data_IF_176817754749
#
_entry.id   IF_176817754749
#
_cell.length_a   1.000
_cell.length_b   1.000
_cell.length_c   1.000
_cell.angle_alpha   90.00
_cell.angle_beta   90.00
_cell.angle_gamma   90.00
#
_symmetry.space_group_name_H-M   'P 1'
#
loop_
_entity.id
_entity.type
_entity.pdbx_description
1 polymer ?
#
# COMPACT_ATOMS: atom_id res chain seq x y z
N UNK A 1 24.67 -23.97 23.95
CA UNK A 1 23.31 -23.64 23.86
C UNK A 1 22.90 -22.45 23.22
N UNK A 2 22.48 -23.19 22.52
CA UNK A 2 21.88 -22.12 21.03
C UNK A 2 20.33 -21.44 21.23
N UNK A 3 20.14 -20.30 21.90
CA UNK A 3 18.58 -20.23 22.29
C UNK A 3 18.07 -19.55 20.90
N UNK A 4 17.25 -20.40 19.75
CA UNK A 4 16.65 -19.77 19.07
C UNK A 4 15.86 -18.88 19.13
N UNK A 5 16.04 -17.83 19.08
CA UNK A 5 14.82 -16.43 19.29
C UNK A 5 13.71 -16.83 18.40
N UNK A 6 12.75 -17.53 18.88
CA UNK A 6 11.25 -17.53 17.86
C UNK A 6 11.29 -16.39 17.66
N UNK A 7 11.41 -15.58 15.74
CA UNK A 7 10.40 -15.07 15.10
C UNK A 7 9.10 -15.38 15.42
N UNK A 8 8.55 -15.00 15.83
CA UNK A 8 6.51 -14.35 15.92
C UNK A 8 6.77 -13.40 15.40
N UNK A 9 6.17 -13.93 13.79
CA UNK A 9 5.90 -13.31 12.88
C UNK A 9 4.35 -13.03 12.49
N UNK A 10 4.14 -11.52 13.15
CA UNK A 10 2.68 -10.92 12.90
C UNK A 10 2.40 -11.30 11.42
N UNK A 11 1.96 -12.23 10.70
CA UNK A 11 2.00 -12.22 9.59
C UNK A 11 0.21 -12.21 9.33
N UNK A 12 -0.42 -11.04 8.91
CA UNK A 12 -1.63 -11.18 8.24
C UNK A 12 -1.87 -11.51 7.31
N UNK A 13 -2.30 -12.94 6.58
CA UNK A 13 -2.48 -13.16 5.30
C UNK A 13 -3.67 -12.28 4.27
N UNK A 14 -3.15 -11.62 3.57
CA UNK A 14 -3.54 -10.86 2.75
C UNK A 14 -4.73 -11.50 1.86
N UNK A 15 -5.75 -11.37 1.75
CA UNK A 15 -7.04 -11.80 1.10
C UNK A 15 -7.25 -10.68 0.20
N UNK A 16 -7.26 -11.51 -1.11
CA UNK A 16 -8.03 -10.32 -1.92
C UNK A 16 -7.25 -10.16 -2.81
N UNK A 17 -7.15 -8.80 -3.50
CA UNK A 17 -6.72 -8.23 -4.72
C UNK A 17 -5.88 -6.99 -3.56
N UNK A 18 -6.13 -6.22 -2.62
CA UNK A 18 -5.40 -5.69 -1.26
C UNK A 18 -5.83 -5.35 -0.28
N UNK A 19 -5.14 -5.13 0.49
CA UNK A 19 -5.05 -4.50 2.24
C UNK A 19 -5.47 -3.64 2.54
N UNK A 20 -6.71 -2.92 3.14
CA UNK A 20 -6.61 -1.66 3.77
C UNK A 20 -7.09 -1.56 5.02
N UNK A 21 -6.26 -0.90 5.55
CA UNK A 21 -6.02 -0.62 7.44
C UNK A 21 -6.14 0.58 7.43
N UNK A 22 -7.15 0.99 8.62
CA UNK A 22 -7.84 1.72 9.19
C UNK A 22 -7.17 2.48 10.13
N UNK A 23 -6.68 3.49 10.54
CA UNK A 23 -5.77 4.10 11.73
C UNK A 23 -6.57 5.44 12.22
N UNK A 24 -6.81 5.45 13.24
CA UNK A 24 -7.93 6.76 14.38
C UNK A 24 -7.56 6.24 15.46
N UNK A 25 -8.29 7.03 15.98
CA UNK A 25 -7.74 6.93 17.50
C UNK A 25 -9.30 6.38 18.34
N UNK A 26 -9.55 6.42 19.29
CA UNK A 26 -11.34 5.48 19.72
C UNK A 26 -12.39 6.39 19.52
N UNK A 27 -13.45 5.78 19.17
CA UNK A 27 -14.40 6.40 18.88
C UNK A 27 -14.57 7.35 17.85
N UNK A 28 -13.76 7.72 16.89
CA UNK A 28 -13.68 8.39 15.54
C UNK A 28 -14.90 7.35 14.52
N UNK A 29 -15.26 6.36 14.23
CA UNK A 29 -15.97 5.76 14.39
C UNK A 29 -15.83 4.59 13.02
N UNK A 30 -14.71 4.20 13.16
CA UNK A 30 -13.45 3.20 12.43
C UNK A 30 -14.57 1.87 12.36
N UNK A 31 -14.93 1.46 13.43
CA UNK A 31 -16.00 0.09 13.02
C UNK A 31 -17.46 0.12 12.81
N UNK A 32 -17.40 1.41 12.34
CA UNK A 32 -19.05 1.89 11.88
C UNK A 32 -18.48 1.87 9.92
N UNK A 33 -17.54 2.64 9.98
CA UNK A 33 -16.77 2.74 8.75
C UNK A 33 -16.63 1.79 8.25
N UNK A 34 -16.17 0.32 8.78
CA UNK A 34 -15.89 -0.54 8.18
C UNK A 34 -16.85 -1.55 7.70
N UNK A 35 -18.20 -1.28 9.01
CA UNK A 35 -19.19 -2.07 8.42
C UNK A 35 -20.13 -1.31 7.07
N UNK A 36 -20.23 -0.24 7.21
CA UNK A 36 -21.02 0.46 5.90
C UNK A 36 -19.49 0.00 4.07
N UNK A 37 -18.57 -0.25 4.52
CA UNK A 37 -17.67 -0.24 3.44
C UNK A 37 -18.18 -1.63 2.94
N UNK A 38 -17.92 -2.64 3.65
CA UNK A 38 -18.31 -4.03 3.28
C UNK A 38 -19.36 -4.70 3.71
N UNK A 39 -20.60 -3.68 3.77
CA UNK A 39 -21.66 -4.93 3.83
C UNK A 39 -21.90 -5.89 4.95
N UNK A 40 -21.38 -5.65 5.81
CA UNK A 40 -20.45 -6.71 6.93
C UNK A 40 -21.64 -6.54 8.32
N UNK A 41 -22.69 -7.23 9.21
CA UNK A 41 -22.17 -7.12 10.05
C UNK A 41 -21.24 -7.59 10.73
N UNK A 42 -20.23 -7.27 11.54
CA UNK A 42 -19.03 -7.50 12.08
C UNK A 42 -19.24 -8.32 12.97
N UNK A 43 -18.80 -9.54 12.00
CA UNK A 43 -18.79 -10.74 13.30
C UNK A 43 -17.08 -10.85 13.29
N UNK A 44 -17.25 -10.27 14.87
CA UNK A 44 -15.60 -10.33 15.24
C UNK A 44 -14.93 -11.89 14.85
N UNK A 45 -14.29 -12.21 13.78
CA UNK A 45 -13.28 -13.64 13.58
C UNK A 45 -12.27 -13.26 14.49
N UNK A 46 -12.14 -13.90 15.57
CA UNK A 46 -10.94 -14.45 15.99
C UNK A 46 -10.26 -14.77 15.20
N UNK A 47 -9.14 -14.61 14.84
CA UNK A 47 -8.16 -15.13 13.77
C UNK A 47 -7.45 -16.06 15.04
N UNK A 48 -7.30 -17.27 15.12
CA UNK A 48 -6.61 -18.16 15.89
C UNK A 48 -5.17 -18.25 16.31
N UNK A 49 -4.16 -17.18 15.42
CA UNK A 49 -2.88 -17.28 15.16
C UNK A 49 -2.32 -15.94 15.63
N UNK A 50 -3.36 -14.64 16.08
CA UNK A 50 -3.04 -13.46 16.53
C UNK A 50 -3.25 -13.03 17.38
N UNK A 51 -2.56 -12.04 18.43
CA UNK A 51 -3.03 -11.85 19.97
C UNK A 51 -3.00 -10.44 19.53
N UNK A 52 -3.98 -9.67 18.38
CA UNK A 52 -4.20 -8.71 17.47
C UNK A 52 -5.49 -9.18 17.47
N UNK A 53 -6.73 -8.30 18.41
CA UNK A 53 -7.99 -8.80 17.65
C UNK A 53 -8.15 -7.68 16.55
N UNK A 54 -7.90 -7.91 15.25
CA UNK A 54 -8.41 -6.99 14.03
C UNK A 54 -9.62 -7.47 13.72
N UNK A 55 -10.63 -6.61 13.41
CA UNK A 55 -11.98 -6.64 12.90
C UNK A 55 -11.86 -7.03 11.12
N UNK A 56 -11.91 -8.22 10.56
CA UNK A 56 -11.83 -8.02 9.07
C UNK A 56 -13.09 -7.83 8.15
N UNK A 57 -12.87 -6.84 7.44
CA UNK A 57 -14.34 -6.92 6.34
C UNK A 57 -13.52 -7.35 4.86
N UNK A 58 -14.36 -7.46 4.10
CA UNK A 58 -14.36 -7.27 2.57
C UNK A 58 -15.13 -6.36 1.61
N UNK A 59 -14.91 -5.56 1.29
CA UNK A 59 -14.70 -4.22 0.53
C UNK A 59 -15.11 -5.09 -0.99
N UNK A 60 -16.10 -5.16 -1.61
CA UNK A 60 -16.46 -5.27 -3.36
C UNK A 60 -16.68 -3.95 -4.03
N UNK A 61 -15.54 -3.59 -4.89
CA UNK A 61 -15.51 -2.39 -5.52
C UNK A 61 -14.78 -2.64 -6.73
N UNK A 62 -15.86 -2.39 -8.19
CA UNK A 62 -15.63 -2.31 -9.40
C UNK A 62 -14.77 -3.89 -9.86
N UNK A 63 -14.84 -5.10 -9.11
CA UNK A 63 -14.40 -5.97 -9.33
C UNK A 63 -13.16 -6.82 -8.67
N UNK A 64 -13.34 -5.72 -7.67
CA UNK A 64 -11.52 -5.54 -6.61
C UNK A 64 -12.49 -6.09 -5.68
N UNK A 65 -11.59 -6.80 -4.99
CA UNK A 65 -11.92 -7.27 -3.41
C UNK A 65 -10.77 -6.96 -2.75
N UNK A 66 -10.92 -6.24 -1.62
CA UNK A 66 -9.94 -5.48 -0.81
C UNK A 66 -10.33 -6.18 1.02
N UNK A 67 -9.40 -6.26 1.33
CA UNK A 67 -9.35 -6.46 2.39
C UNK A 67 -9.67 -5.39 3.72
N UNK A 68 -10.38 -4.98 4.50
CA UNK A 68 -10.52 -4.14 5.20
C UNK A 68 -9.97 -4.44 6.90
N UNK A 69 -9.45 -3.57 7.48
CA UNK A 69 -8.63 -4.28 8.59
C UNK A 69 -9.08 -2.78 9.98
N UNK A 70 -9.66 -3.31 10.75
CA UNK A 70 -9.84 -2.31 11.87
C UNK A 70 -9.20 -2.60 12.62
N UNK A 71 -8.46 -2.53 12.96
CA UNK A 71 -7.03 -2.47 14.43
C UNK A 71 -7.26 -1.58 15.23
N UNK A 72 -8.23 -1.96 16.31
CA UNK A 72 -8.69 -1.86 17.68
C UNK A 72 -7.38 -1.30 18.55
N UNK A 73 -7.16 -0.34 19.34
CA UNK A 73 -6.50 -0.16 20.60
C UNK A 73 -5.02 -0.14 19.87
N UNK A 74 -4.25 0.05 19.10
CA UNK A 74 -3.32 0.33 18.27
C UNK A 74 -2.75 1.74 19.05
N UNK A 75 -3.77 2.63 19.13
CA UNK A 75 -3.63 4.01 19.47
C UNK A 75 -3.46 3.87 21.10
N UNK A 76 -4.11 3.07 21.76
CA UNK A 76 -4.34 3.50 23.17
C UNK A 76 -2.87 3.19 23.69
N UNK A 77 -2.07 2.40 23.02
CA UNK A 77 -0.85 2.40 23.55
C UNK A 77 0.70 3.12 23.43
N UNK A 78 0.06 4.41 22.72
CA UNK A 78 0.67 5.52 22.69
C UNK A 78 1.42 6.66 23.08
N UNK A 79 0.18 6.74 24.22
CA UNK A 79 0.57 7.77 25.46
C UNK A 79 1.54 7.62 26.19
N UNK A 80 1.68 5.66 26.37
CA UNK A 80 2.47 5.13 27.56
C UNK A 80 3.66 4.34 26.90
N UNK A 81 3.79 4.94 26.35
CA UNK A 81 5.41 4.50 25.37
C UNK A 81 6.09 3.29 25.40
N UNK A 82 4.77 2.60 24.89
CA UNK A 82 5.57 0.61 25.28
C UNK A 82 4.48 0.24 24.64
N UNK A 83 5.42 -0.22 23.34
CA UNK A 83 5.16 -1.40 22.46
C UNK A 83 4.08 -1.54 21.42
N UNK A 84 3.72 0.20 20.61
CA UNK A 84 3.44 0.48 19.42
C UNK A 84 3.95 0.09 18.11
N UNK A 85 5.17 0.31 18.27
CA UNK A 85 5.80 0.26 16.99
C UNK A 85 5.82 -1.07 16.47
N UNK A 86 5.89 -2.37 16.62
CA UNK A 86 6.32 -3.59 16.40
C UNK A 86 4.54 -4.00 15.78
N UNK A 87 3.74 -3.99 16.43
CA UNK A 87 2.26 -3.98 15.96
C UNK A 87 1.73 -3.44 14.81
N UNK A 88 2.33 -2.02 14.92
CA UNK A 88 1.92 -1.21 13.75
C UNK A 88 2.59 -1.82 12.59
N UNK A 89 4.13 -1.56 12.91
CA UNK A 89 5.09 -1.72 11.68
C UNK A 89 4.69 -3.56 10.92
N UNK A 90 3.86 -4.58 11.40
CA UNK A 90 3.39 -5.63 11.18
C UNK A 90 2.13 -6.00 10.82
N UNK A 91 1.02 -4.87 10.95
CA UNK A 91 0.13 -5.00 10.06
C UNK A 91 -0.04 -3.45 9.22
N UNK A 92 1.19 -2.52 8.90
CA UNK A 92 1.32 -2.06 7.84
C UNK A 92 2.17 -2.03 7.02
N UNK A 93 3.04 -3.52 6.91
CA UNK A 93 3.56 -4.05 6.60
C UNK A 93 2.84 -5.07 5.11
N UNK A 94 1.73 -4.99 5.46
CA UNK A 94 0.44 -5.92 4.84
C UNK A 94 -0.21 -5.22 4.29
N UNK A 95 -0.19 -3.90 4.57
CA UNK A 95 -1.06 -2.31 3.86
C UNK A 95 -0.71 -2.12 2.31
N UNK A 96 -1.42 -2.38 1.58
CA UNK A 96 -1.26 -1.21 0.69
C UNK A 96 -1.93 0.16 0.09
N UNK A 97 -2.55 0.20 1.16
CA UNK A 97 -3.53 1.38 1.90
C UNK A 97 -3.73 1.83 3.06
N UNK A 98 -3.28 3.07 3.76
CA UNK A 98 -3.80 3.08 4.84
C UNK A 98 -4.94 4.36 5.25
N UNK A 99 -6.27 4.21 5.99
CA UNK A 99 -6.81 5.13 5.92
C UNK A 99 -7.04 5.65 7.74
N UNK A 100 -6.47 6.93 7.29
CA UNK A 100 -6.63 7.86 8.72
C UNK A 100 -7.79 8.40 8.64
N UNK A 101 -8.69 7.83 10.12
CA UNK A 101 -10.09 8.23 10.39
C UNK A 101 -9.87 9.28 11.45
N UNK A 102 -9.87 10.42 11.07
CA UNK A 102 -10.67 11.65 12.01
C UNK A 102 -12.32 11.79 12.05
N UNK A 103 -12.40 12.58 13.64
CA UNK A 103 -13.61 13.00 14.00
C UNK A 103 -13.30 14.81 13.91
N UNK A 104 -14.49 14.91 13.12
CA UNK A 104 -14.99 16.15 12.97
C UNK A 104 -14.48 17.28 14.20
N UNK A 105 -14.63 16.84 14.85
CA UNK A 105 -14.32 17.58 16.52
C UNK A 105 -12.91 17.54 16.74
N UNK A 106 -12.20 16.45 16.01
CA UNK A 106 -10.65 16.52 16.55
C UNK A 106 -9.75 16.37 15.43
N UNK A 107 -9.24 17.35 14.89
CA UNK A 107 -8.82 17.03 12.64
C UNK A 107 -7.20 16.99 13.84
N UNK A 108 -7.03 18.30 15.06
CA UNK A 108 -5.23 17.91 15.23
C UNK A 108 -4.90 16.47 15.56
N UNK A 109 -5.76 15.50 15.83
CA UNK A 109 -4.91 14.07 16.16
C UNK A 109 -4.74 13.81 14.47
N UNK A 110 -4.60 14.33 13.37
CA UNK A 110 -3.51 14.14 12.22
C UNK A 110 -2.21 14.21 12.29
N UNK A 111 -2.09 15.39 13.04
CA UNK A 111 -0.29 15.24 13.32
C UNK A 111 0.18 14.35 14.04
N UNK A 112 -0.50 14.34 15.42
CA UNK A 112 -0.06 12.91 16.07
C UNK A 112 -0.08 11.80 15.76
N UNK A 113 -0.89 11.36 14.87
CA UNK A 113 -1.15 10.28 14.16
C UNK A 113 -0.01 9.76 12.86
N UNK A 114 0.06 10.88 12.71
CA UNK A 114 1.58 11.07 11.20
C UNK A 114 2.51 10.54 11.93
N UNK A 115 3.13 11.43 13.03
CA UNK A 115 4.26 11.02 13.91
C UNK A 115 4.29 10.20 14.41
N UNK A 116 3.48 9.59 15.07
CA UNK A 116 3.60 8.33 15.64
C UNK A 116 3.96 7.04 14.58
N UNK A 117 3.25 7.56 13.57
CA UNK A 117 3.49 6.01 12.16
C UNK A 117 5.00 6.66 11.70
N UNK A 118 4.73 7.69 11.66
CA UNK A 118 6.89 8.07 11.69
C UNK A 118 7.66 7.91 12.19
N UNK A 119 7.56 7.43 13.61
CA UNK A 119 8.33 6.91 14.51
C UNK A 119 8.38 5.54 14.37
N UNK A 120 7.02 5.15 14.38
CA UNK A 120 7.39 3.42 13.83
C UNK A 120 7.84 2.88 12.28
N UNK A 121 7.99 4.09 11.80
CA UNK A 121 9.31 3.72 10.51
C UNK A 121 7.79 3.59 9.27
N UNK A 122 6.77 3.73 9.20
CA UNK A 122 5.85 3.84 7.96
C UNK A 122 6.01 5.61 7.43
N UNK A 123 6.23 5.44 6.53
CA UNK A 123 6.29 6.63 5.61
C UNK A 123 4.97 6.61 4.81
N UNK A 124 4.30 7.70 4.97
CA UNK A 124 3.06 7.85 4.78
C UNK A 124 3.03 8.68 3.17
N UNK A 125 2.46 8.37 2.31
CA UNK A 125 2.71 9.13 0.51
C UNK A 125 3.89 8.93 0.45
N UNK A 126 5.24 8.71 0.65
CA UNK A 126 6.42 9.16 0.22
C UNK A 126 7.10 7.90 -0.49
N UNK A 127 7.41 8.04 -1.50
CA UNK A 127 8.50 6.88 -2.84
C UNK A 127 9.93 6.36 -1.50
N UNK A 128 10.33 5.34 -1.92
CA UNK A 128 11.59 4.94 -1.10
C UNK A 128 12.79 5.80 -1.90
N UNK A 129 13.94 6.08 -1.27
CA UNK A 129 15.15 6.83 -2.05
C UNK A 129 15.44 6.20 -3.09
N UNK A 130 15.46 6.63 -3.93
CA UNK A 130 16.71 5.93 -5.02
C UNK A 130 18.41 5.78 -4.25
N UNK A 131 18.38 4.63 -3.92
CA UNK A 131 19.35 5.19 -3.18
C UNK A 131 19.86 3.03 -3.04
N UNK A 132 20.59 2.85 -3.56
CA UNK A 132 21.12 1.44 -3.64
C UNK A 132 22.47 1.39 -2.92
N UNK A 133 22.83 0.48 -1.88
CA UNK A 133 23.47 -0.06 -1.42
C UNK A 133 24.07 -1.40 -1.13
N UNK A 134 25.79 -1.64 -1.33
CA UNK A 134 26.03 -2.39 -1.96
C UNK A 134 27.00 -3.07 -0.36
N UNK A 135 26.96 -3.89 0.05
CA UNK A 135 27.65 -4.53 0.90
C UNK A 135 29.04 -5.31 0.64
N UNK A 136 30.34 -5.04 0.82
CA UNK A 136 31.18 -5.76 0.72
C UNK A 136 32.02 -6.38 1.48
N UNK A 137 32.94 -6.89 1.82
CA UNK A 137 33.38 -7.69 2.92
C UNK A 137 34.82 -6.99 3.26
N UNK A 138 35.43 -6.34 2.36
CA UNK A 138 36.54 -5.36 2.38
C UNK A 138 36.21 -4.52 1.63
N UNK A 139 37.42 -3.31 1.55
CA UNK A 139 37.56 -2.41 0.89
C UNK A 139 37.03 -1.01 1.23
N UNK A 140 36.62 -0.96 2.72
CA UNK A 140 36.14 0.49 2.96
C UNK A 140 34.99 0.88 2.52
N UNK A 141 34.27 2.09 3.03
CA UNK A 141 33.17 3.00 2.29
C UNK A 141 33.37 3.48 1.03
N UNK A 142 32.83 3.35 -0.07
CA UNK A 142 32.73 4.12 -0.89
C UNK A 142 31.21 5.11 -1.09
N UNK A 143 31.40 6.40 -1.72
CA UNK A 143 30.39 6.80 -1.89
C UNK A 143 30.05 7.37 -3.30
N UNK A 144 29.26 6.51 -3.97
CA UNK A 144 28.86 7.38 -5.47
C UNK A 144 27.58 7.92 -5.82
N UNK A 145 27.88 9.33 -5.92
CA UNK A 145 26.52 10.02 -6.13
C UNK A 145 26.63 10.80 -7.52
N UNK A 146 25.48 9.97 -8.14
CA UNK A 146 25.47 10.14 -9.51
C UNK A 146 24.50 11.61 -9.66
N UNK A 147 23.77 12.39 -8.90
CA UNK A 147 23.08 13.70 -8.35
C UNK A 147 23.58 14.50 -7.71
N UNK A 148 23.90 15.80 -7.89
CA UNK A 148 24.23 16.79 -6.77
C UNK A 148 23.44 16.47 -5.30
N UNK A 149 24.40 16.16 -4.10
CA UNK A 149 23.50 16.08 -2.77
C UNK A 149 24.15 17.31 -2.08
N UNK A 150 23.45 17.60 -1.00
CA UNK A 150 23.78 18.87 -0.42
C UNK A 150 24.94 18.66 1.40
N UNK A 151 24.40 16.61 1.32
CA UNK A 151 25.38 16.11 2.17
C UNK A 151 26.66 15.89 2.12
N UNK A 152 27.55 16.51 3.23
CA UNK A 152 29.18 15.90 2.58
C UNK A 152 29.74 14.05 2.62
N UNK A 153 30.30 13.97 1.95
CA UNK A 153 30.39 12.54 1.69
C UNK A 153 31.09 11.84 3.04
N UNK A 154 31.72 13.09 3.66
CA UNK A 154 32.47 12.44 5.30
C UNK A 154 30.92 12.16 6.10
N UNK A 155 30.31 12.91 5.97
CA UNK A 155 29.14 12.61 6.92
C UNK A 155 28.47 11.55 6.82
N UNK A 156 27.72 10.93 5.21
CA UNK A 156 27.43 10.01 4.73
C UNK A 156 27.94 8.56 5.28
N UNK A 157 29.36 8.30 5.28
CA UNK A 157 30.52 7.89 5.62
C UNK A 157 30.28 7.48 7.15
N UNK A 158 30.11 8.37 7.38
CA UNK A 158 29.82 8.36 9.10
C UNK A 158 28.51 7.96 9.81
N UNK A 159 27.58 8.36 9.19
CA UNK A 159 25.86 7.79 9.30
C UNK A 159 25.93 6.47 8.48
N UNK A 160 26.46 5.60 7.37
CA UNK A 160 26.90 4.61 7.59
C UNK A 160 27.28 3.93 8.24
N UNK A 161 28.52 4.04 9.16
CA UNK A 161 29.52 3.37 10.23
C UNK A 161 28.15 3.10 11.48
N UNK A 162 27.93 4.26 11.66
CA UNK A 162 26.54 4.47 12.86
C UNK A 162 25.42 3.18 12.57
N UNK A 163 25.48 3.21 11.15
CA UNK A 163 24.59 1.97 10.90
C UNK A 163 25.00 0.75 10.84
N UNK A 164 26.26 0.00 11.40
CA UNK A 164 26.99 -0.68 11.07
C UNK A 164 27.57 -1.25 9.47
N UNK A 165 27.69 -0.33 8.80
CA UNK A 165 28.04 -0.26 7.31
C UNK A 165 29.19 -0.05 7.74
N UNK A 166 30.19 -1.02 7.73
CA UNK A 166 32.00 -0.47 7.67
C UNK A 166 32.74 -0.99 5.95
N UNK A 167 31.86 -1.47 5.63
CA UNK A 167 32.28 -1.99 4.25
C UNK A 167 31.34 -1.85 3.17
N UNK A 168 31.46 -1.26 1.74
CA UNK A 168 30.43 -1.31 0.93
C UNK A 168 30.31 0.14 0.28
N UNK A 169 29.52 0.26 -0.85
CA UNK A 169 29.36 1.34 -1.25
C UNK A 169 27.87 2.02 -2.05
N UNK A 170 27.93 2.96 -1.56
CA UNK A 170 26.40 3.54 -1.82
C UNK A 170 26.42 4.32 -3.10
N UNK A 171 24.90 4.21 -3.71
CA UNK A 171 24.94 4.67 -5.09
C UNK A 171 23.73 5.09 -4.77
N UNK A 172 24.40 6.70 -4.87
CA UNK A 172 22.93 7.87 -4.70
C UNK A 172 22.09 8.78 -5.90
N UNK A 173 20.90 7.59 -6.67
CA UNK A 173 20.10 8.61 -7.36
C UNK A 173 19.07 9.64 -6.84
N UNK A 174 18.88 10.04 -5.78
CA UNK A 174 17.79 10.52 -5.37
C UNK A 174 18.53 12.27 -4.75
N UNK A 175 18.27 13.16 -5.77
CA UNK A 175 18.47 14.46 -5.75
C UNK A 175 17.81 15.19 -4.19
N UNK A 176 18.53 15.77 -3.87
CA UNK A 176 18.86 16.49 -2.24
C UNK A 176 17.78 15.65 -1.41
N UNK A 177 18.68 14.66 -1.47
CA UNK A 177 18.70 13.86 -0.30
C UNK A 177 18.95 13.72 0.90
N UNK A 178 17.85 13.77 2.55
CA UNK A 178 18.03 13.99 3.77
C UNK A 178 18.67 12.97 4.51
N UNK A 179 19.26 13.37 5.53
CA UNK A 179 19.87 12.75 6.36
C UNK A 179 18.77 11.16 7.10
N UNK A 180 17.83 11.55 7.26
CA UNK A 180 16.20 10.52 7.18
C UNK A 180 16.59 9.82 6.39
N UNK A 181 16.46 10.27 5.19
CA UNK A 181 16.13 9.36 4.06
C UNK A 181 17.06 8.14 3.97
N UNK A 182 18.93 8.94 4.02
CA UNK A 182 19.57 8.22 4.13
C UNK A 182 19.49 7.20 5.35
N UNK A 183 19.25 7.67 6.37
CA UNK A 183 18.82 6.26 7.69
C UNK A 183 17.77 5.60 7.25
N UNK A 184 16.69 5.63 7.09
CA UNK A 184 15.99 4.98 6.41
C UNK A 184 16.01 3.63 5.64
N UNK A 185 17.03 4.43 4.29
CA UNK A 185 17.57 2.86 3.62
C UNK A 185 18.98 2.18 4.30
N UNK A 186 19.13 2.37 4.94
CA UNK A 186 20.61 1.93 5.86
C UNK A 186 19.72 1.12 6.96
N UNK A 187 18.80 1.45 7.41
CA UNK A 187 17.67 0.73 8.45
C UNK A 187 17.48 -0.16 7.81
N UNK A 188 16.95 -0.39 6.08
CA UNK A 188 16.40 -1.67 5.56
C UNK A 188 14.96 -1.99 6.23
N UNK A 189 14.35 -1.23 7.12
CA UNK A 189 12.86 -1.70 7.74
C UNK A 189 11.96 -1.05 7.90
N UNK A 190 12.14 0.37 6.91
CA UNK A 190 10.88 1.01 6.71
C UNK A 190 9.93 0.61 5.62
N UNK A 191 8.62 1.17 6.13
CA UNK A 191 7.26 0.84 5.00
C UNK A 191 7.05 2.15 4.39
N UNK A 192 6.63 1.79 2.73
CA UNK A 192 6.06 3.01 1.98
C UNK A 192 4.92 2.80 1.68
N UNK A 193 3.96 3.75 2.17
CA UNK A 193 2.78 3.28 1.98
C UNK A 193 1.63 4.50 1.55
N UNK A 194 0.83 4.64 0.44
CA UNK A 194 -0.01 5.85 0.28
C UNK A 194 -0.70 5.46 1.57
N UNK A 195 -1.90 7.01 1.98
CA UNK A 195 -2.73 7.48 2.56
C UNK A 195 -3.83 7.84 2.36
N UNK A 196 -5.20 8.40 2.55
CA UNK A 196 -6.42 9.06 2.53
C UNK A 196 -6.30 9.26 4.09
N UNK A 197 -6.74 10.45 4.08
CA UNK A 197 -7.16 11.15 4.98
C UNK A 197 -8.71 11.14 4.97
N UNK A 198 -9.77 10.36 6.15
CA UNK A 198 -11.14 10.53 5.90
C UNK A 198 -11.43 11.36 7.20
N UNK A 199 -11.94 12.56 7.32
CA UNK A 199 -12.75 13.35 8.13
C UNK A 199 -14.51 12.27 8.27
N UNK A 200 -14.79 11.84 9.46
CA UNK A 200 -15.55 11.71 9.95
C UNK A 200 -17.15 12.14 10.77
N UNK A 201 -18.14 12.05 10.35
CA UNK A 201 -19.12 12.42 11.04
C UNK A 201 -19.86 13.63 10.92
N UNK A 202 -19.50 14.26 9.34
CA UNK A 202 -19.51 15.32 8.75
C UNK A 202 -20.99 15.97 8.98
N UNK A 203 -22.29 15.02 9.07
CA UNK A 203 -23.53 15.55 9.42
C UNK A 203 -23.90 16.02 10.58
N UNK A 204 -22.51 16.28 11.01
CA UNK A 204 -23.15 17.06 12.68
C UNK A 204 -22.35 18.16 12.53
N UNK A 205 -21.74 18.69 11.79
CA UNK A 205 -21.20 20.54 11.47
C UNK A 205 -21.88 20.90 10.04
N UNK A 206 -21.58 21.88 9.81
CA UNK A 206 -21.34 22.70 8.85
C UNK A 206 -20.60 22.95 7.44
N UNK A 207 -20.77 22.86 6.03
CA UNK A 207 -19.82 22.32 5.23
C UNK A 207 -18.81 23.71 4.85
N UNK A 208 -18.80 25.06 5.90
CA UNK A 208 -17.88 26.15 5.66
C UNK A 208 -16.97 25.15 6.66
N UNK A 209 -17.47 24.22 7.49
CA UNK A 209 -16.11 23.99 8.62
C UNK A 209 -15.85 22.74 8.50
N UNK A 210 -15.70 22.07 7.33
CA UNK A 210 -15.50 20.72 7.11
C UNK A 210 -14.33 21.62 5.78
N UNK A 211 -14.60 22.76 5.26
CA UNK A 211 -13.56 23.50 4.17
C UNK A 211 -12.58 24.28 5.14
N UNK A 212 -12.96 24.54 6.38
CA UNK A 212 -12.10 25.01 7.55
C UNK A 212 -10.75 24.52 7.83
N UNK A 213 -11.37 22.62 8.51
CA UNK A 213 -10.16 21.79 8.58
C UNK A 213 -9.78 21.17 7.45
N UNK A 214 -9.96 20.98 6.36
CA UNK A 214 -9.60 20.70 5.16
C UNK A 214 -8.24 21.38 4.75
N UNK A 215 -8.39 22.87 4.90
CA UNK A 215 -7.35 23.38 4.84
C UNK A 215 -6.31 23.30 5.61
N UNK A 216 -6.71 23.62 7.08
CA UNK A 216 -5.22 22.92 8.26
C UNK A 216 -4.83 22.25 8.06
N UNK A 217 -5.25 21.32 8.09
CA UNK A 217 -4.62 19.33 8.03
C UNK A 217 -3.84 19.38 6.23
N UNK A 218 -4.03 20.23 5.65
CA UNK A 218 -3.56 20.41 3.99
C UNK A 218 -3.98 19.26 3.35
N UNK A 219 -4.67 18.79 3.73
CA UNK A 219 -5.95 18.10 2.66
C UNK A 219 -6.24 18.58 1.00
N UNK A 220 -5.95 17.89 0.06
CA UNK A 220 -6.20 17.98 -1.39
C UNK A 220 -7.19 17.19 -1.92
N UNK A 221 -7.94 17.70 -2.64
CA UNK A 221 -9.08 16.49 -3.32
C UNK A 221 -8.78 15.04 -3.87
N UNK A 222 -7.14 15.00 -4.13
CA UNK A 222 -6.80 13.39 -4.10
C UNK A 222 -6.46 12.54 -2.58
N UNK A 223 -6.69 13.13 -1.42
CA UNK A 223 -5.94 12.37 -0.35
C UNK A 223 -6.87 12.73 1.14
N UNK A 224 -8.21 13.56 0.92
CA UNK A 224 -8.87 14.11 1.88
C UNK A 224 -10.50 13.92 1.60
N UNK A 225 -10.90 13.04 2.60
CA UNK A 225 -12.32 12.70 1.82
C UNK A 225 -13.18 12.95 3.03
N UNK A 226 -14.56 13.99 2.94
CA UNK A 226 -15.51 14.37 4.17
C UNK A 226 -16.28 13.38 4.07
N UNK A 227 -16.80 12.48 5.60
CA UNK A 227 -18.12 11.29 4.99
C UNK A 227 -18.69 11.18 6.61
N UNK A 228 -19.88 11.32 6.24
CA UNK A 228 -20.39 10.43 7.97
C UNK A 228 -20.49 9.23 7.49
N UNK A 229 -20.34 8.09 8.45
CA UNK A 229 -20.56 6.62 8.74
C UNK A 229 -21.93 6.36 9.00
N UNK A 230 -22.56 6.83 9.37
CA UNK A 230 -23.66 6.79 10.16
C UNK A 230 -24.94 7.39 9.47
N UNK A 231 -24.40 8.61 8.50
CA UNK A 231 -25.45 8.64 7.63
C UNK A 231 -25.30 8.60 6.27
N UNK A 232 -24.37 7.52 5.96
CA UNK A 232 -23.84 7.20 4.69
C UNK A 232 -23.75 8.38 3.61
N UNK A 233 -23.02 9.25 4.07
CA UNK A 233 -22.80 10.25 3.61
C UNK A 233 -21.34 9.94 2.82
N UNK A 234 -21.52 10.36 1.30
CA UNK A 234 -19.95 10.14 1.02
C UNK A 234 -19.42 8.47 0.44
N UNK A 235 -19.96 7.60 1.36
CA UNK A 235 -19.70 6.61 1.10
C UNK A 235 -19.38 6.27 -0.27
N UNK A 236 -19.88 6.10 -1.06
CA UNK A 236 -19.66 5.63 -2.56
C UNK A 236 -18.42 6.43 -2.86
N UNK A 237 -17.89 7.92 -2.74
CA UNK A 237 -17.43 8.23 -3.06
C UNK A 237 -15.70 8.23 -2.53
N UNK A 238 -15.44 7.36 -1.25
CA UNK A 238 -14.83 7.33 -0.49
C UNK A 238 -14.16 5.92 -1.18
N UNK A 239 -15.57 4.72 -1.32
CA UNK A 239 -15.37 3.79 -2.15
C UNK A 239 -14.28 4.06 -3.36
N UNK A 240 -14.63 4.75 -4.53
CA UNK A 240 -13.70 5.32 -5.16
C UNK A 240 -12.59 5.68 -5.26
N UNK A 241 -11.91 6.39 -3.68
CA UNK A 241 -11.33 7.35 -4.29
C UNK A 241 -9.94 6.08 -3.45
N UNK A 242 -10.51 5.20 -2.58
CA UNK A 242 -10.09 3.53 -2.44
C UNK A 242 -9.22 3.60 -3.67
N UNK A 243 -10.33 3.09 -4.30
CA UNK A 243 -9.99 2.17 -5.62
C UNK A 243 -9.11 2.90 -6.72
N UNK A 244 -9.17 3.88 -6.71
CA UNK A 244 -8.31 5.09 -7.51
C UNK A 244 -6.91 5.25 -6.86
N UNK A 245 -6.74 5.47 -5.53
CA UNK A 245 -5.48 5.10 -4.54
C UNK A 245 -4.72 3.89 -4.77
N UNK A 246 -5.31 3.02 -5.04
CA UNK A 246 -4.80 1.78 -4.84
C UNK A 246 -4.44 1.28 -6.48
N UNK A 247 -4.95 2.64 -7.37
CA UNK A 247 -3.75 2.18 -8.44
C UNK A 247 -4.31 0.76 -9.20
N UNK A 248 -5.88 0.61 -9.45
CA UNK A 248 -6.05 -0.97 -9.72
C UNK A 248 -6.58 -0.14 -11.34
N UNK A 249 -6.30 -1.13 -12.12
CA UNK A 249 -6.68 -1.70 -13.39
C UNK A 249 -7.48 -3.04 -13.78
N UNK A 250 -8.40 -3.12 -14.13
CA UNK A 250 -9.45 -4.18 -14.84
C UNK A 250 -8.54 -4.74 -16.12
N UNK A 251 -8.37 -5.97 -16.06
CA UNK A 251 -8.33 -6.82 -17.17
C UNK A 251 -8.73 -8.09 -17.46
N UNK A 252 -9.78 -7.75 -18.79
CA UNK A 252 -10.60 -9.11 -19.35
C UNK A 252 -10.10 -10.14 -19.80
N UNK A 253 -10.17 -11.48 -19.56
CA UNK A 253 -9.61 -12.49 -19.79
C UNK A 253 -10.72 -12.71 -20.80
N UNK A 254 -9.86 -13.28 -22.31
CA UNK A 254 -10.68 -13.91 -23.42
C UNK A 254 -9.92 -15.19 -23.78
N UNK A 255 -10.78 -16.70 -23.65
CA UNK A 255 -10.43 -17.49 -24.14
C UNK A 255 -9.35 -17.36 -25.70
N UNK A 256 -9.13 -18.41 -25.82
CA UNK A 256 -8.60 -18.99 -27.85
C UNK A 256 -9.79 -19.25 -28.39
N UNK A 257 -10.54 -18.12 -29.11
CA UNK A 257 -12.10 -18.62 -30.34
C UNK A 257 -12.90 -18.69 -29.23
N UNK A 258 -13.09 -18.01 -28.04
CA UNK A 258 -13.78 -17.81 -27.17
C UNK A 258 -14.47 -16.10 -27.10
N UNK A 259 -15.14 -16.50 -25.87
CA UNK A 259 -16.09 -14.74 -26.00
C UNK A 259 -15.12 -14.42 -24.74
N UNK A 260 -15.32 -12.65 -24.80
CA UNK A 260 -14.59 -12.11 -23.46
C UNK A 260 -15.43 -12.19 -22.23
N UNK A 261 -14.87 -12.80 -21.21
CA UNK A 261 -15.61 -12.83 -20.04
C UNK A 261 -15.48 -10.92 -19.04
N UNK A 262 -16.68 -10.14 -19.17
CA UNK A 262 -17.07 -9.32 -18.47
C UNK A 262 -16.92 -9.13 -17.36
N UNK A 263 -17.53 -10.40 -16.71
CA UNK A 263 -18.64 -10.20 -15.12
C UNK A 263 -17.19 -10.42 -14.42
N UNK A 264 -15.82 -11.01 -14.44
CA UNK A 264 -14.71 -11.18 -12.98
C UNK A 264 -13.50 -10.53 -13.81
N UNK A 265 -13.07 -9.13 -13.79
CA UNK A 265 -12.07 -8.49 -14.51
C UNK A 265 -10.76 -9.04 -13.45
N UNK A 266 -9.46 -9.49 -14.12
CA UNK A 266 -8.32 -9.50 -13.61
C UNK A 266 -7.81 -8.25 -12.86
N UNK A 267 -8.01 -7.70 -11.61
CA UNK A 267 -7.50 -7.06 -11.04
C UNK A 267 -5.97 -6.65 -10.36
N UNK A 268 -5.17 -5.58 -11.30
CA UNK A 268 -3.90 -5.48 -11.38
C UNK A 268 -3.86 -4.29 -11.29
N UNK A 269 -2.15 -3.94 -10.81
CA UNK A 269 -1.78 -2.63 -10.28
C UNK A 269 -1.79 -1.79 -11.83
N UNK A 270 -1.32 -0.11 -11.98
CA UNK A 270 -1.45 0.45 -13.07
C UNK A 270 0.02 0.30 -13.43
N UNK A 271 0.28 0.58 -14.27
CA UNK A 271 1.25 -0.14 -15.26
C UNK A 271 2.13 -1.39 -15.37
N UNK A 272 1.45 -2.42 -14.56
CA UNK A 272 1.49 -3.37 -14.73
C UNK A 272 1.84 -4.35 -16.34
N UNK A 273 2.51 -5.29 -16.64
CA UNK A 273 2.44 -6.14 -17.58
C UNK A 273 1.99 -7.38 -18.11
N UNK A 274 2.06 -7.60 -19.49
CA UNK A 274 1.49 -9.09 -19.70
C UNK A 274 2.56 -10.24 -18.91
N UNK A 275 3.27 -10.19 -18.33
CA UNK A 275 4.58 -10.62 -17.22
C UNK A 275 3.42 -10.53 -15.83
N UNK A 276 3.40 -9.73 -15.56
CA UNK A 276 2.40 -9.77 -14.24
C UNK A 276 0.82 -10.23 -14.20
N UNK A 277 0.11 -10.10 -15.85
CA UNK A 277 -1.37 -11.03 -15.54
C UNK A 277 -0.64 -12.08 -15.61
N UNK A 278 0.41 -12.90 -16.35
CA UNK A 278 0.79 -14.44 -16.86
C UNK A 278 1.06 -14.83 -15.08
N UNK A 279 1.92 -13.92 -14.21
CA UNK A 279 2.31 -14.28 -12.85
C UNK A 279 1.23 -14.42 -11.75
N UNK A 280 0.40 -13.16 -11.71
CA UNK A 280 -1.24 -13.68 -10.78
C UNK A 280 -1.78 -15.00 -11.32
N UNK A 281 -2.14 -14.69 -12.50
CA UNK A 281 -2.92 -16.36 -12.99
C UNK A 281 -2.29 -17.70 -12.32
N UNK A 282 -1.22 -18.33 -13.06
CA UNK A 282 -0.32 -19.12 -12.04
C UNK A 282 1.31 -18.83 -12.51
N UNK A 283 1.98 -19.35 -11.77
CA UNK A 283 3.30 -19.49 -11.72
C UNK A 283 4.17 -19.83 -12.75
N UNK A 284 3.62 -20.48 -13.82
CA UNK A 284 4.18 -21.28 -14.63
C UNK A 284 3.57 -20.94 -15.75
N UNK A 285 2.88 -19.54 -15.74
CA UNK A 285 2.26 -19.44 -17.58
C UNK A 285 3.47 -18.48 -17.78
N UNK A 286 3.90 -17.85 -17.28
CA UNK A 286 5.38 -16.21 -18.28
C UNK A 286 6.19 -17.49 -18.54
N UNK A 287 5.76 -18.57 -18.21
CA UNK A 287 7.93 -19.51 -18.73
C UNK A 287 7.02 -20.19 -20.10
N UNK A 288 5.70 -20.72 -19.85
CA UNK A 288 4.90 -21.18 -21.31
C UNK A 288 4.65 -20.24 -22.15
N UNK A 289 4.69 -18.92 -21.96
CA UNK A 289 3.81 -18.20 -22.66
C UNK A 289 4.54 -17.97 -24.08
N UNK A 290 3.96 -17.67 -25.11
CA UNK A 290 4.33 -17.27 -26.47
C UNK A 290 3.82 -16.25 -27.12
N UNK A 291 2.99 -15.30 -26.47
CA UNK A 291 2.42 -14.32 -27.34
C UNK A 291 0.90 -14.05 -26.76
N UNK A 292 1.09 -12.64 -26.36
CA UNK A 292 -0.50 -12.42 -26.11
C UNK A 292 -1.10 -11.54 -26.86
N UNK A 293 -2.40 -11.70 -27.06
CA UNK A 293 -3.14 -10.82 -28.33
C UNK A 293 -4.00 -10.24 -27.56
N UNK A 294 -3.95 -8.34 -27.73
CA UNK A 294 -4.51 -7.38 -26.35
C UNK A 294 -5.48 -6.34 -27.73
N UNK A 295 -6.36 -6.55 -26.76
CA UNK A 295 -7.63 -5.27 -27.67
C UNK A 295 -8.21 -4.73 -26.81
N UNK A 296 -8.16 -3.16 -26.41
CA UNK A 296 -8.09 -2.03 -25.77
C UNK A 296 -7.61 -0.65 -26.05
N UNK A 297 -7.29 0.17 -25.16
CA UNK A 297 -6.26 1.54 -25.08
C UNK A 297 -4.96 0.68 -25.31
N UNK A 298 -4.19 -0.11 -24.69
CA UNK A 298 -2.85 -0.20 -24.84
C UNK A 298 -2.37 -0.83 -26.26
N UNK A 299 -3.30 -1.25 -26.93
CA UNK A 299 -2.95 -1.87 -28.27
C UNK A 299 -3.19 -0.95 -29.13
N UNK A 300 -2.42 -0.38 -30.22
CA UNK A 300 -2.61 0.26 -31.64
C UNK A 300 -3.90 -0.15 -32.67
N UNK A 301 -3.95 -1.49 -32.21
CA UNK A 301 -5.21 -2.03 -33.17
C UNK A 301 -5.55 -3.35 -32.26
N UNK A 302 -6.93 -3.68 -32.72
CA UNK A 302 -7.74 -4.69 -31.95
C UNK A 302 -6.81 -6.37 -32.83
N UNK A 303 -6.79 -6.73 -31.38
CA UNK A 303 -6.22 -8.31 -31.49
C UNK A 303 -4.44 -8.03 -31.68
N UNK A 304 -3.77 -7.15 -31.43
CA UNK A 304 -2.35 -6.98 -31.56
C UNK A 304 -1.71 -8.08 -30.85
N UNK A 305 -0.51 -8.44 -31.25
CA UNK A 305 0.35 -9.48 -31.01
C UNK A 305 1.40 -8.50 -29.91
N UNK A 306 1.74 -9.45 -28.74
CA UNK A 306 2.48 -8.13 -27.60
C UNK A 306 3.23 -9.51 -27.16
N UNK A 307 4.55 -8.91 -26.64
CA UNK A 307 4.99 -9.76 -25.79
C UNK A 307 5.04 -9.33 -24.49
N UNK A 308 5.89 -10.13 -23.48
CA UNK A 308 5.49 -10.62 -22.15
C UNK A 308 6.02 -9.20 -20.94
N UNK A 309 6.68 -8.12 -22.06
CA UNK A 309 6.88 -6.47 -21.56
C UNK A 309 5.65 -5.53 -21.89
N UNK A 310 4.84 -5.98 -22.38
CA UNK A 310 3.74 -5.08 -23.07
C UNK A 310 2.92 -4.36 -21.74
N UNK A 311 2.86 -2.84 -21.61
CA UNK A 311 1.95 -2.67 -20.97
C UNK A 311 0.86 -2.57 -21.20
N UNK A 312 -0.03 -3.31 -19.87
CA UNK A 312 -1.75 -3.07 -20.14
C UNK A 312 -1.92 -1.53 -19.46
N UNK A 313 -3.49 -1.29 -19.60
CA UNK A 313 -4.34 -0.28 -19.69
C UNK A 313 -5.49 -0.76 -19.35
N UNK A 314 -6.59 0.09 -17.98
CA UNK A 314 -7.82 -0.52 -17.75
C UNK A 314 -8.88 -0.67 -18.73
N UNK A 315 -9.52 -1.53 -18.88
CA UNK A 315 -10.30 -2.46 -19.74
C UNK A 315 -9.60 -2.73 -20.87
N UNK A 316 -8.67 -3.09 -21.24
CA UNK A 316 -8.01 -4.19 -22.02
C UNK A 316 -8.11 -5.67 -21.43
N UNK A 317 -8.84 -5.95 -22.99
CA UNK A 317 -9.00 -7.30 -23.11
C UNK A 317 -7.51 -8.23 -23.78
N UNK A 318 -7.58 -9.20 -22.83
CA UNK A 318 -6.06 -10.63 -23.25
C UNK A 318 -6.21 -11.85 -23.99
N UNK A 319 -5.47 -12.51 -24.78
CA UNK A 319 -5.55 -13.73 -24.70
C UNK A 319 -3.94 -14.09 -24.52
N UNK A 320 -4.17 -14.90 -23.95
CA UNK A 320 -2.64 -15.53 -23.40
C UNK A 320 -2.39 -16.82 -24.52
N UNK A 321 -1.81 -16.97 -25.13
CA UNK A 321 -1.55 -17.96 -26.44
C UNK A 321 -0.08 -18.59 -25.42
N UNK A 322 -0.51 -19.84 -25.00
CA UNK A 322 0.91 -20.86 -24.91
C UNK A 322 2.16 -21.72 -25.90
N UNK A 323 2.96 -22.00 -25.23
CA UNK A 323 3.63 -23.05 -26.18
C UNK A 323 3.01 -24.34 -26.30
N UNK A 324 2.51 -24.82 -27.39
CA UNK A 324 2.03 -26.47 -27.65
C UNK A 324 2.51 -27.20 -27.17
N UNK A 325 2.35 -28.23 -26.00
CA UNK A 325 2.90 -29.18 -25.61
C UNK A 325 3.46 -29.23 -24.28
N UNK A 326 2.99 -28.16 -23.61
CA UNK A 326 3.35 -28.55 -22.08
C UNK A 326 1.79 -28.90 -21.32
N UNK A 327 1.15 -30.13 -21.13
CA UNK A 327 0.17 -30.38 -20.59
C UNK A 327 0.52 -29.73 -19.03
N UNK A 328 -0.23 -29.00 -17.89
CA UNK A 328 -0.22 -29.11 -16.65
C UNK A 328 0.30 -30.43 -15.53
#
# INVERSE_FOLDING_TARGET
MHSGGENIGFDVRKAGDATLVLIGLPSVGKSTLLNILTNAKSRVASYQFTTLTAVPGMLHYRGAKIQVLDMPGIIEGASSGKGFGKRVLSVARSADLVLIVLDVFQPHHLGVLKKELAEAGIRLDEQPPNIVVEKTSIGGLSVNAQVPIKTSERLIKEIMRVYGLHNGRLIIREPNLTDDQLIDVLNGNRIYVPSLIVLNKVDLVNPSFVQDIKSRVGGNDTNFIAVSADAGINIDFLKEAIYQRLGFIRIYMRPKGGETDYKEPLIIKNGATVQDVCNKIHRNMAKNFRYGLVWGKSAKFAGQKVGLEHRLADEDVITIVKVSGTSI
#
